data_IF_639010053873
#
_entry.id   IF_639010053873
#
_cell.length_a   1.000
_cell.length_b   1.000
_cell.length_c   1.000
_cell.angle_alpha   90.00
_cell.angle_beta   90.00
_cell.angle_gamma   90.00
#
_symmetry.space_group_name_H-M   'P 1'
#
loop_
_entity.id
_entity.type
_entity.pdbx_description
1 polymer ?
#
# COMPACT_ATOMS: atom_id res chain seq x y z
N UNK A 1 33.69 -60.88 49.07
CA UNK A 1 33.19 -61.49 48.21
C UNK A 1 32.90 -60.26 46.94
N UNK A 2 33.06 -60.48 45.97
CA UNK A 2 32.60 -59.99 44.64
C UNK A 2 32.57 -57.99 44.63
N UNK A 3 33.09 -57.52 43.09
CA UNK A 3 33.44 -57.78 41.96
C UNK A 3 33.29 -56.98 41.31
N UNK A 4 34.22 -56.34 40.51
CA UNK A 4 34.47 -55.67 39.04
C UNK A 4 33.65 -54.32 38.89
N UNK A 5 34.66 -53.55 38.14
CA UNK A 5 34.57 -52.30 37.35
C UNK A 5 33.55 -52.08 36.25
N UNK A 6 33.22 -50.66 36.12
CA UNK A 6 32.49 -50.32 35.32
C UNK A 6 32.48 -48.82 34.83
N UNK A 7 33.04 -48.64 33.45
CA UNK A 7 33.22 -47.57 32.95
C UNK A 7 32.21 -46.68 32.74
N UNK A 8 32.26 -45.41 32.38
CA UNK A 8 31.74 -44.60 31.41
C UNK A 8 32.17 -42.75 31.14
N UNK A 9 32.98 -42.10 30.34
CA UNK A 9 32.29 -40.86 29.71
C UNK A 9 32.80 -39.66 29.96
N UNK A 10 33.69 -39.05 30.07
CA UNK A 10 33.97 -37.64 29.30
C UNK A 10 32.75 -36.72 29.23
N UNK A 11 33.71 -35.92 29.29
CA UNK A 11 32.46 -33.96 28.94
C UNK A 11 33.60 -32.91 29.23
N UNK A 12 34.43 -33.00 28.11
CA UNK A 12 35.52 -31.85 28.19
C UNK A 12 35.23 -30.50 27.10
N UNK A 13 34.66 -29.93 27.69
CA UNK A 13 34.21 -28.34 27.56
C UNK A 13 35.46 -27.59 26.81
N UNK A 14 35.58 -27.59 25.34
CA UNK A 14 36.83 -26.42 24.96
C UNK A 14 35.70 -24.91 24.36
N UNK A 15 36.16 -24.16 24.99
CA UNK A 15 36.01 -22.67 24.50
C UNK A 15 36.61 -22.03 23.42
N UNK A 16 36.04 -22.06 22.20
CA UNK A 16 37.36 -21.43 20.82
C UNK A 16 36.56 -20.10 20.59
N UNK A 17 37.62 -18.75 21.09
CA UNK A 17 37.42 -17.37 21.38
C UNK A 17 37.06 -17.48 19.36
N UNK A 18 36.66 -16.65 18.49
CA UNK A 18 37.03 -16.24 17.39
C UNK A 18 36.87 -14.63 17.13
N UNK A 19 38.06 -14.80 16.99
CA UNK A 19 38.59 -12.96 16.71
C UNK A 19 37.98 -12.19 15.75
N UNK A 20 37.54 -10.84 15.62
CA UNK A 20 37.14 -9.97 14.59
C UNK A 20 38.73 -9.70 14.03
N UNK A 21 38.80 -9.65 12.75
CA UNK A 21 40.00 -9.09 12.13
C UNK A 21 39.29 -8.01 11.32
N UNK A 22 39.44 -6.78 11.52
CA UNK A 22 39.51 -5.37 11.04
C UNK A 22 40.68 -4.75 9.94
N UNK A 23 40.59 -5.15 8.76
CA UNK A 23 41.56 -4.66 8.15
C UNK A 23 41.46 -3.32 7.13
N UNK A 24 41.78 -2.35 7.71
CA UNK A 24 42.31 -1.13 6.61
C UNK A 24 43.23 -1.16 5.57
N UNK A 25 43.40 -1.03 4.34
CA UNK A 25 44.99 -0.95 3.87
C UNK A 25 44.31 -0.60 2.24
N UNK A 26 44.34 0.08 1.99
CA UNK A 26 44.86 1.14 0.67
C UNK A 26 46.20 0.79 -0.23
N UNK A 27 46.63 0.89 -1.30
CA UNK A 27 47.59 0.72 -2.35
C UNK A 27 48.55 -0.56 -2.63
N UNK A 28 48.97 -0.17 -4.11
CA UNK A 28 49.66 -0.62 -4.86
C UNK A 28 50.29 -2.40 -5.27
N UNK A 29 49.74 -2.72 -6.42
CA UNK A 29 50.90 -3.33 -6.92
C UNK A 29 50.34 -5.42 -7.74
N UNK A 30 50.28 -5.31 -8.71
CA UNK A 30 50.53 -6.74 -9.40
C UNK A 30 50.26 -7.85 -9.38
N UNK A 31 49.00 -8.03 -10.70
CA UNK A 31 48.83 -9.38 -11.24
C UNK A 31 48.37 -10.98 -10.67
N UNK A 32 47.11 -10.73 -11.38
CA UNK A 32 46.37 -11.48 -12.32
C UNK A 32 46.55 -13.15 -11.24
N UNK A 33 44.72 -13.22 -10.60
CA UNK A 33 44.88 -14.39 -11.21
C UNK A 33 42.97 -14.22 -10.61
N UNK A 34 42.48 -15.14 -11.64
CA UNK A 34 41.17 -15.67 -11.76
C UNK A 34 40.17 -15.70 -10.83
N UNK A 35 39.12 -15.10 -10.78
CA UNK A 35 37.85 -15.67 -10.17
C UNK A 35 37.35 -14.44 -9.44
N UNK A 36 36.40 -13.54 -9.40
CA UNK A 36 35.38 -12.73 -8.74
C UNK A 36 34.43 -12.87 -8.93
N UNK A 37 33.50 -14.07 -8.20
CA UNK A 37 32.27 -14.24 -7.83
C UNK A 37 31.74 -12.64 -7.61
N UNK A 38 30.42 -12.65 -8.20
CA UNK A 38 29.32 -11.57 -8.27
C UNK A 38 29.07 -12.12 -6.71
N UNK A 39 29.48 -11.57 -6.11
CA UNK A 39 29.16 -11.36 -4.29
C UNK A 39 27.46 -10.64 -4.24
N UNK A 40 26.62 -11.47 -4.85
CA UNK A 40 25.07 -11.04 -5.13
C UNK A 40 24.94 -11.19 -3.38
N UNK A 41 24.36 -9.89 -2.91
CA UNK A 41 23.51 -9.51 -1.65
C UNK A 41 22.43 -10.57 -2.27
N UNK A 42 22.35 -10.99 -1.28
CA UNK A 42 21.01 -12.27 -1.40
C UNK A 42 19.61 -11.49 -1.27
N UNK A 43 19.18 -11.52 -2.92
CA UNK A 43 17.95 -10.46 -3.26
C UNK A 43 16.81 -10.56 -2.05
N UNK A 44 16.61 -9.55 -1.10
CA UNK A 44 15.66 -9.52 -0.14
C UNK A 44 14.37 -10.63 -0.52
N UNK A 45 13.87 -11.39 -0.28
CA UNK A 45 12.87 -12.58 -0.44
C UNK A 45 11.51 -11.74 0.10
N UNK A 46 10.42 -11.69 -0.37
CA UNK A 46 9.53 -11.31 -0.22
C UNK A 46 8.68 -11.95 0.73
N UNK A 47 7.99 -11.39 1.53
CA UNK A 47 6.83 -11.84 2.55
C UNK A 47 5.65 -12.58 1.44
N UNK A 48 5.75 -13.94 2.17
CA UNK A 48 4.28 -14.62 1.87
C UNK A 48 3.05 -14.11 2.09
N UNK A 49 1.67 -14.46 1.55
CA UNK A 49 0.26 -14.33 2.11
C UNK A 49 0.00 -14.08 3.72
N UNK A 50 0.74 -14.87 4.32
CA UNK A 50 0.30 -15.41 5.83
C UNK A 50 1.30 -13.96 6.30
N UNK A 51 2.16 -13.80 6.30
CA UNK A 51 3.08 -12.85 6.80
C UNK A 51 2.75 -11.23 6.23
N UNK A 52 1.86 -11.03 5.41
CA UNK A 52 1.26 -9.97 4.71
C UNK A 52 0.43 -9.66 5.57
N UNK A 53 -1.10 -10.73 5.66
CA UNK A 53 -1.99 -10.96 6.93
C UNK A 53 -1.65 -10.15 7.93
N UNK A 54 -0.79 -10.17 8.62
CA UNK A 54 -0.62 -9.89 9.82
C UNK A 54 0.02 -8.51 9.74
N UNK A 55 0.64 -7.86 9.02
CA UNK A 55 1.22 -7.00 8.52
C UNK A 55 -0.40 -5.63 8.27
N UNK A 56 -1.25 -5.99 7.49
CA UNK A 56 -2.11 -5.09 7.02
C UNK A 56 -3.15 -5.04 8.29
N UNK A 57 -3.27 -3.98 8.08
CA UNK A 57 -4.66 -3.72 9.52
C UNK A 57 -5.54 -3.89 9.66
N UNK A 58 -5.75 -4.18 10.97
CA UNK A 58 -7.05 -5.22 11.08
C UNK A 58 -8.17 -4.52 11.82
N UNK A 59 -9.85 -5.05 12.13
CA UNK A 59 -10.38 -4.42 13.24
C UNK A 59 -9.59 -3.72 14.53
N UNK A 60 -10.27 -2.80 14.42
CA UNK A 60 -9.99 -1.81 15.87
C UNK A 60 -8.77 -0.72 15.96
N UNK A 61 -7.71 -1.43 15.01
CA UNK A 61 -6.60 -1.17 14.74
C UNK A 61 -6.50 0.53 14.11
N UNK A 62 -7.48 0.94 13.31
CA UNK A 62 -7.49 2.64 13.14
C UNK A 62 -8.76 3.11 13.83
N UNK A 63 -8.32 3.69 14.52
CA UNK A 63 -9.08 4.63 15.56
C UNK A 63 -10.34 5.42 14.94
N UNK A 64 -11.45 5.46 14.88
CA UNK A 64 -12.62 6.01 14.14
C UNK A 64 -13.04 5.03 12.73
N UNK A 65 -12.43 3.97 12.67
CA UNK A 65 -12.75 3.31 11.66
C UNK A 65 -13.30 1.85 11.55
N UNK A 66 -14.24 1.42 10.90
CA UNK A 66 -14.59 -0.08 10.88
C UNK A 66 -13.56 -0.70 9.88
N UNK A 67 -12.60 -1.51 10.16
CA UNK A 67 -11.61 -2.47 8.80
C UNK A 67 -12.33 -3.28 8.95
N UNK A 68 -12.28 -3.82 7.62
CA UNK A 68 -12.32 -4.91 7.13
C UNK A 68 -12.52 -5.74 5.74
N UNK A 69 -13.29 -7.12 5.00
CA UNK A 69 -12.63 -7.16 3.78
C UNK A 69 -13.23 -6.24 2.81
N UNK A 70 -12.41 -6.06 1.28
CA UNK A 70 -12.59 -4.84 0.60
C UNK A 70 -14.01 -5.98 0.04
N UNK A 71 -15.19 -5.01 0.25
CA UNK A 71 -16.54 -5.17 -0.40
C UNK A 71 -16.14 -5.55 -2.02
N UNK A 72 -16.60 -6.64 -2.04
CA UNK A 72 -16.66 -6.63 -3.89
C UNK A 72 -15.12 -7.41 -4.18
N UNK A 73 -14.43 -7.50 -3.39
CA UNK A 73 -12.92 -7.88 -3.55
C UNK A 73 -12.15 -6.89 -4.33
N UNK A 74 -10.51 -7.06 -4.51
CA UNK A 74 -10.21 -6.04 -5.28
C UNK A 74 -9.62 -6.66 -6.82
N UNK A 75 -10.64 -6.22 -8.30
CA UNK A 75 -10.52 -6.79 -9.77
C UNK A 75 -9.02 -7.64 -9.96
N UNK A 76 -9.58 -8.23 -10.58
CA UNK A 76 -8.30 -8.89 -11.20
C UNK A 76 -7.52 -7.66 -12.46
N UNK A 77 -6.29 -7.78 -12.27
CA UNK A 77 -5.30 -6.66 -12.48
C UNK A 77 -5.21 -6.57 -14.90
N UNK A 78 -5.72 -8.22 -15.42
CA UNK A 78 -5.66 -8.76 -16.55
C UNK A 78 -6.88 -7.79 -16.50
N UNK A 79 -7.59 -7.61 -16.54
CA UNK A 79 -9.11 -6.61 -16.62
C UNK A 79 -9.57 -5.71 -16.67
N UNK A 80 -7.95 -4.99 -16.32
CA UNK A 80 -7.88 -3.42 -15.96
C UNK A 80 -6.77 -3.16 -16.72
N UNK A 81 -7.18 -2.40 -17.86
CA UNK A 81 -6.27 -1.80 -18.62
C UNK A 81 -7.20 -0.19 -19.00
N UNK A 82 -5.83 0.61 -19.15
CA UNK A 82 -6.23 1.60 -19.75
C UNK A 82 -5.98 1.40 -21.56
N UNK A 83 -6.33 2.35 -22.30
CA UNK A 83 -5.87 2.06 -23.78
C UNK A 83 -4.58 2.15 -24.07
N UNK A 84 -3.82 3.16 -23.38
CA UNK A 84 -2.68 3.51 -23.66
C UNK A 84 -1.79 2.76 -22.33
N UNK A 85 -1.01 1.55 -22.21
CA UNK A 85 -0.22 0.91 -22.00
C UNK A 85 0.51 1.46 -20.47
N UNK A 86 1.32 2.62 -21.09
CA UNK A 86 1.57 3.13 -20.03
C UNK A 86 0.90 3.56 -18.84
N UNK A 87 -0.48 3.62 -18.77
CA UNK A 87 -1.23 4.29 -17.71
C UNK A 87 -1.39 3.18 -17.01
N UNK A 88 -1.33 1.80 -17.35
CA UNK A 88 -1.58 0.80 -16.41
C UNK A 88 -1.45 0.91 -15.13
N UNK A 89 -0.07 1.21 -14.39
CA UNK A 89 0.55 1.34 -12.74
C UNK A 89 -0.75 2.16 -12.50
N UNK A 90 -0.84 3.36 -12.88
CA UNK A 90 -1.38 4.61 -12.10
C UNK A 90 -3.00 3.70 -11.84
N UNK A 91 -3.42 3.94 -13.48
CA UNK A 91 -5.23 3.02 -13.09
C UNK A 91 -5.18 2.50 -12.46
N UNK A 92 -3.64 1.38 -11.77
CA UNK A 92 -4.44 -0.27 -11.32
C UNK A 92 -4.19 0.28 -10.02
N UNK A 93 -3.24 1.69 -9.51
CA UNK A 93 -3.30 1.74 -8.39
C UNK A 93 -4.46 3.01 -7.61
N UNK A 94 -4.59 3.30 -8.55
CA UNK A 94 -6.31 4.13 -8.17
C UNK A 94 -7.52 3.58 -8.15
N UNK A 95 -6.83 2.19 -8.06
CA UNK A 95 -8.64 0.94 -8.00
C UNK A 95 -7.68 -0.22 -6.97
N UNK A 96 -6.91 0.26 -5.97
CA UNK A 96 -6.29 -0.43 -4.77
C UNK A 96 -5.73 -1.41 -5.62
N UNK A 97 -5.28 -1.97 -6.33
CA UNK A 97 -4.10 -3.51 -7.30
C UNK A 97 -3.44 -2.67 -7.27
N UNK A 98 -2.22 -4.17 -6.67
CA UNK A 98 -1.00 -3.77 -6.25
C UNK A 98 -0.55 -3.49 -7.32
N UNK A 99 0.92 -2.12 -7.71
CA UNK A 99 1.39 -2.23 -9.12
C UNK A 99 2.72 -3.46 -8.84
N UNK A 100 2.76 -3.59 -10.97
CA UNK A 100 3.38 -4.56 -10.96
C UNK A 100 3.74 -6.11 -10.80
N UNK A 101 3.75 -7.08 -10.37
CA UNK A 101 4.02 -8.10 -10.54
C UNK A 101 4.43 -9.05 -8.90
N UNK A 102 3.93 -8.40 -7.97
CA UNK A 102 3.99 -8.92 -6.40
C UNK A 102 3.82 -10.84 -6.23
N UNK A 103 5.20 -10.92 -5.41
CA UNK A 103 4.54 -12.70 -4.94
C UNK A 103 4.00 -12.90 -4.71
N UNK A 104 3.38 -11.98 -3.39
CA UNK A 104 2.07 -11.94 -2.40
C UNK A 104 1.63 -10.58 -2.11
N UNK A 105 0.23 -10.55 -2.48
CA UNK A 105 -0.47 -8.91 -1.95
C UNK A 105 -1.37 -9.80 -0.60
N UNK A 106 -2.01 -9.03 -0.22
CA UNK A 106 -3.36 -8.64 0.69
C UNK A 106 -4.03 -7.32 0.50
N UNK A 107 -5.43 -7.43 1.05
CA UNK A 107 -5.95 -5.90 1.16
C UNK A 107 -6.87 -6.03 1.87
N UNK A 108 -7.15 -4.29 2.60
CA UNK A 108 -8.52 -4.49 4.00
C UNK A 108 -9.06 -3.23 3.23
N UNK A 109 -9.94 -3.05 3.46
CA UNK A 109 -10.94 -1.63 3.37
C UNK A 109 -11.14 -1.57 4.99
N UNK A 110 -10.69 0.42 5.08
CA UNK A 110 -11.03 0.79 6.31
C UNK A 110 -12.03 1.91 5.67
N UNK A 111 -13.30 1.85 6.58
CA UNK A 111 -14.71 2.60 6.60
C UNK A 111 -14.38 4.01 7.60
N UNK A 112 -14.82 5.00 7.65
CA UNK A 112 -14.80 5.72 8.81
C UNK A 112 -16.04 5.92 9.33
N UNK A 113 -15.66 5.72 10.35
CA UNK A 113 -17.42 5.69 11.51
C UNK A 113 -17.95 7.45 11.30
N UNK A 114 -19.05 7.27 10.45
CA UNK A 114 -19.93 8.49 11.00
C UNK A 114 -21.07 7.76 11.30
N UNK A 115 -21.35 8.83 12.53
CA UNK A 115 -22.62 8.21 12.67
C UNK A 115 -24.07 8.72 11.53
N UNK A 116 -24.83 7.34 11.96
CA UNK A 116 -25.87 7.43 11.23
C UNK A 116 -26.75 8.71 11.39
N UNK A 117 -27.56 9.12 10.75
CA UNK A 117 -28.99 10.63 10.93
C UNK A 117 -29.97 10.06 12.32
N UNK A 118 -29.38 10.43 13.33
CA UNK A 118 -30.35 9.78 14.53
C UNK A 118 -31.72 10.30 14.46
N UNK A 119 -31.94 11.72 13.55
CA UNK A 119 -32.81 12.24 12.63
C UNK A 119 -34.12 11.31 11.66
N UNK A 120 -34.52 10.79 12.09
CA UNK A 120 -35.63 9.93 11.44
C UNK A 120 -36.47 11.36 10.86
N UNK A 121 -36.74 11.64 9.71
CA UNK A 121 -37.82 13.07 9.47
C UNK A 121 -39.09 12.68 10.45
N UNK A 122 -38.70 13.43 11.28
CA UNK A 122 -39.90 13.20 12.46
C UNK A 122 -41.00 14.33 12.12
N UNK A 123 -40.99 14.80 10.79
CA UNK A 123 -42.05 15.74 10.30
C UNK A 123 -41.96 15.85 8.87
N UNK A 124 -43.42 16.19 8.38
CA UNK A 124 -43.03 16.70 6.96
C UNK A 124 -42.21 17.97 6.79
N UNK A 125 -42.10 18.56 7.75
CA UNK A 125 -41.23 19.84 7.95
C UNK A 125 -39.83 19.60 7.22
N UNK A 126 -39.49 18.83 7.61
CA UNK A 126 -37.89 18.41 8.08
C UNK A 126 -37.69 17.82 6.68
N UNK A 127 -38.83 16.74 6.20
CA UNK A 127 -38.83 17.19 4.30
C UNK A 127 -38.69 18.02 3.18
N UNK A 128 -39.50 19.26 3.90
CA UNK A 128 -39.65 19.99 2.90
C UNK A 128 -38.33 21.33 2.91
N UNK A 129 -37.84 21.07 4.30
CA UNK A 129 -36.89 22.34 4.52
C UNK A 129 -35.27 21.66 4.11
N UNK A 130 -34.73 20.75 3.54
CA UNK A 130 -34.21 20.53 3.01
C UNK A 130 -32.91 20.00 4.28
N UNK A 131 -33.62 19.77 5.67
CA UNK A 131 -32.54 19.44 6.86
C UNK A 131 -32.30 17.94 6.84
N UNK A 132 -33.24 17.11 6.00
CA UNK A 132 -32.94 15.71 6.24
C UNK A 132 -32.40 15.21 5.51
N UNK A 133 -32.24 16.20 3.95
CA UNK A 133 -31.32 15.58 3.03
C UNK A 133 -30.15 16.29 3.45
N UNK A 134 -29.25 17.08 4.11
CA UNK A 134 -28.56 17.59 4.00
C UNK A 134 -27.87 16.56 5.70
N UNK A 135 -28.19 16.35 6.37
CA UNK A 135 -27.59 15.45 7.59
C UNK A 135 -27.72 14.44 6.63
N UNK A 136 -28.44 13.74 5.22
CA UNK A 136 -28.44 12.36 4.52
C UNK A 136 -26.67 12.73 4.53
N UNK A 137 -27.00 13.75 4.23
CA UNK A 137 -24.96 14.10 2.81
C UNK A 137 -24.21 14.47 3.79
N UNK A 138 -24.50 14.54 4.78
CA UNK A 138 -23.20 14.57 5.86
C UNK A 138 -23.13 13.48 6.30
N UNK A 139 -23.79 12.51 6.29
CA UNK A 139 -23.50 11.21 6.61
C UNK A 139 -22.90 10.21 6.27
N UNK A 140 -23.02 10.86 4.43
CA UNK A 140 -22.28 10.17 3.33
C UNK A 140 -20.44 10.66 2.83
N UNK A 141 -20.25 11.66 3.77
CA UNK A 141 -19.29 12.29 3.70
C UNK A 141 -18.46 11.99 4.50
N UNK A 142 -18.02 10.45 4.41
CA UNK A 142 -17.20 9.74 5.24
C UNK A 142 -16.03 9.12 4.07
N UNK A 143 -14.84 9.20 4.46
CA UNK A 143 -13.66 8.02 4.19
C UNK A 143 -13.97 6.78 4.06
N UNK A 144 -14.10 5.98 3.29
CA UNK A 144 -13.94 4.74 2.26
C UNK A 144 -12.27 4.31 1.75
N UNK A 145 -11.19 3.85 2.63
CA UNK A 145 -9.98 3.82 2.26
C UNK A 145 -9.47 2.10 1.84
N UNK A 146 -9.07 1.84 0.81
CA UNK A 146 -8.87 0.32 0.41
C UNK A 146 -7.25 0.77 0.40
N UNK A 147 -6.29 -0.45 1.20
CA UNK A 147 -5.44 -0.39 1.89
C UNK A 147 -5.09 -1.98 1.22
N UNK A 148 -3.72 -2.31 0.25
CA UNK A 148 -3.21 -2.91 -0.46
C UNK A 148 -1.89 -3.34 0.23
N UNK A 149 -1.57 -4.53 0.78
CA UNK A 149 -0.09 -4.57 1.04
C UNK A 149 0.36 -5.79 0.07
N UNK A 150 1.54 -5.51 -0.60
CA UNK A 150 2.70 -6.23 -1.97
C UNK A 150 3.35 -6.39 -1.33
N UNK A 151 4.22 -7.50 -1.64
CA UNK A 151 5.70 -7.60 -1.48
C UNK A 151 6.43 -8.57 -2.32
N UNK A 152 7.33 -8.50 -2.51
CA UNK A 152 8.39 -8.47 -4.03
C UNK A 152 9.79 -8.85 -3.96
N UNK A 153 10.22 -9.72 -4.60
CA UNK A 153 11.72 -10.04 -4.44
C UNK A 153 12.66 -9.03 -4.94
N UNK A 154 13.58 -9.26 -4.45
CA UNK A 154 14.75 -8.01 -4.65
C UNK A 154 14.52 -6.67 -5.23
N UNK A 155 14.80 -6.21 -6.37
CA UNK A 155 14.51 -4.84 -6.59
C UNK A 155 12.73 -4.59 -7.08
N UNK A 156 12.29 -5.68 -7.19
CA UNK A 156 10.48 -5.72 -7.42
C UNK A 156 9.98 -4.61 -6.92
N UNK A 157 9.96 -4.07 -5.50
CA UNK A 157 9.24 -3.06 -5.33
C UNK A 157 9.39 -2.07 -5.28
N UNK A 158 11.03 -1.40 -5.99
CA UNK A 158 11.66 0.05 -6.12
C UNK A 158 10.83 0.20 -7.55
N UNK A 159 11.26 -1.10 -8.46
CA UNK A 159 10.55 -0.72 -9.75
C UNK A 159 8.92 -0.84 -9.93
N UNK A 160 8.21 -1.81 -9.20
CA UNK A 160 6.81 -1.39 -9.26
C UNK A 160 6.49 0.11 -9.14
N UNK A 161 7.19 0.48 -7.53
CA UNK A 161 6.88 2.44 -7.32
C UNK A 161 7.17 2.93 -8.08
N UNK A 162 8.58 2.92 -9.30
CA UNK A 162 8.71 4.00 -10.19
C UNK A 162 7.65 3.62 -11.31
N UNK A 163 7.60 2.10 -11.65
CA UNK A 163 6.52 2.76 -12.98
C UNK A 163 5.31 3.30 -12.42
N UNK A 164 4.86 3.46 -11.14
CA UNK A 164 3.61 4.23 -10.83
C UNK A 164 4.30 6.07 -11.30
N UNK A 165 5.44 6.16 -10.48
CA UNK A 165 6.24 7.22 -10.79
C UNK A 165 5.93 7.69 -11.73
N UNK A 166 6.46 7.12 -13.28
CA UNK A 166 6.38 7.29 -14.41
C UNK A 166 5.10 7.69 -15.25
N UNK A 167 4.37 6.66 -15.11
CA UNK A 167 2.87 6.25 -15.13
C UNK A 167 2.11 8.07 -14.92
N UNK A 168 2.35 8.39 -13.83
CA UNK A 168 1.71 9.69 -13.61
C UNK A 168 2.01 10.86 -14.53
N UNK A 169 3.73 10.88 -14.30
CA UNK A 169 4.29 12.03 -15.28
C UNK A 169 3.78 11.60 -16.80
N UNK A 170 4.22 10.44 -17.24
CA UNK A 170 3.31 10.16 -18.62
C UNK A 170 1.95 10.34 -19.23
N UNK A 171 1.10 10.10 -18.33
CA UNK A 171 -0.14 10.36 -18.49
C UNK A 171 -0.57 11.51 -17.97
N UNK A 172 -0.15 12.14 -17.48
CA UNK A 172 -0.60 13.76 -17.00
C UNK A 172 -1.67 14.04 -17.69
N UNK A 173 -1.76 14.17 -19.08
CA UNK A 173 -2.54 14.34 -20.03
C UNK A 173 -4.31 13.97 -20.44
N UNK A 174 -4.65 12.68 -19.11
CA UNK A 174 -5.11 11.83 -18.83
C UNK A 174 -5.26 10.51 -19.82
N UNK A 175 -6.22 9.93 -19.66
CA UNK A 175 -6.26 8.70 -20.16
C UNK A 175 -7.78 7.59 -20.30
N UNK A 176 -7.91 6.80 -21.57
CA UNK A 176 -9.13 6.27 -21.51
C UNK A 176 -9.07 4.70 -21.00
N UNK A 177 -9.95 4.24 -20.42
CA UNK A 177 -10.04 3.03 -19.88
C UNK A 177 -11.61 2.39 -19.93
N UNK A 178 -11.26 1.34 -19.46
CA UNK A 178 -12.98 0.42 -19.09
C UNK A 178 -13.86 0.95 -17.88
N UNK A 179 -12.36 1.67 -17.10
CA UNK A 179 -12.98 2.47 -15.99
C UNK A 179 -13.38 3.25 -15.91
N UNK A 180 -13.55 4.05 -16.84
CA UNK A 180 -13.73 5.57 -16.66
C UNK A 180 -12.75 6.01 -18.12
N UNK A 181 -12.99 7.72 -18.63
CA UNK A 181 -12.28 8.19 -19.28
C UNK A 181 -11.62 9.49 -18.21
N UNK A 182 -10.57 9.19 -18.18
CA UNK A 182 -9.38 10.15 -16.85
C UNK A 182 -8.96 11.55 -18.02
N UNK A 183 -9.40 12.73 -17.80
CA UNK A 183 -8.97 13.90 -18.25
C UNK A 183 -7.37 14.27 -17.98
N UNK A 184 -7.65 14.04 -16.56
CA UNK A 184 -6.11 14.31 -15.87
C UNK A 184 -5.04 13.53 -15.28
N UNK A 185 -4.25 13.43 -14.71
CA UNK A 185 -3.45 12.64 -13.38
C UNK A 185 -2.66 13.87 -13.34
N UNK A 186 -2.53 13.79 -11.61
CA UNK A 186 -1.66 14.66 -11.32
C UNK A 186 -1.10 14.00 -9.84
N UNK A 187 0.15 14.94 -9.73
CA UNK A 187 0.68 14.30 -8.61
C UNK A 187 0.18 14.73 -7.35
N UNK A 188 0.48 14.30 -6.52
CA UNK A 188 -0.13 15.04 -4.66
C UNK A 188 0.97 14.72 -3.70
N UNK A 189 1.23 15.92 -2.82
CA UNK A 189 1.85 15.79 -1.62
C UNK A 189 1.53 14.18 -0.70
N UNK A 190 2.55 13.29 -1.04
CA UNK A 190 2.66 12.29 0.41
C UNK A 190 3.18 12.28 1.42
N UNK A 191 2.53 11.54 2.43
CA UNK A 191 2.29 11.18 3.62
C UNK A 191 4.10 11.42 4.43
N UNK A 192 5.18 10.52 3.26
CA UNK A 192 6.05 10.57 3.94
C UNK A 192 6.42 9.48 5.04
N UNK A 193 5.67 8.44 5.06
CA UNK A 193 5.41 7.46 6.21
C UNK A 193 6.49 6.10 5.69
N UNK A 194 6.93 6.32 4.81
CA UNK A 194 8.38 5.12 4.27
C UNK A 194 9.25 5.24 3.43
N UNK A 195 10.19 4.63 2.89
CA UNK A 195 11.21 5.09 2.14
C UNK A 195 11.09 5.82 0.95
N UNK A 196 10.31 5.54 0.43
CA UNK A 196 9.46 6.26 -0.90
C UNK A 196 8.72 6.48 -1.01
N UNK A 197 7.79 7.12 -1.78
CA UNK A 197 6.62 7.28 -2.25
C UNK A 197 5.67 7.91 -3.77
N UNK A 198 5.10 7.69 -3.72
CA UNK A 198 3.96 8.40 -4.90
C UNK A 198 2.39 8.65 -4.38
N UNK A 199 2.18 9.81 -4.10
CA UNK A 199 0.43 10.24 -4.24
C UNK A 199 0.05 11.15 -5.26
N UNK A 200 -1.03 10.87 -6.05
CA UNK A 200 -1.67 11.41 -6.76
C UNK A 200 -2.92 11.42 -7.25
N UNK A 201 -3.74 11.51 -7.84
CA UNK A 201 -5.09 12.25 -7.92
C UNK A 201 -5.18 12.09 -9.69
N UNK A 202 -5.99 11.36 -10.11
CA UNK A 202 -6.95 11.22 -11.51
C UNK A 202 -8.61 11.54 -11.37
N UNK A 203 -8.18 12.93 -12.51
CA UNK A 203 -10.03 13.12 -12.54
C UNK A 203 -10.97 12.28 -13.75
N UNK A 204 -11.76 12.14 -13.44
CA UNK A 204 -12.41 11.23 -14.59
C UNK A 204 -13.56 12.41 -15.02
N UNK A 205 -14.04 12.30 -16.40
CA UNK A 205 -15.08 12.96 -16.89
C UNK A 205 -16.37 12.32 -16.68
N UNK A 206 -17.01 12.99 -15.65
CA UNK A 206 -18.10 12.59 -15.27
C UNK A 206 -19.87 12.67 -15.94
N UNK A 207 -19.18 13.54 -16.95
CA UNK A 207 -20.11 14.43 -17.43
C UNK A 207 -21.05 15.28 -17.14
N UNK A 208 -22.46 15.59 -16.62
CA UNK A 208 -22.98 16.65 -16.33
C UNK A 208 -22.95 16.86 -14.70
N UNK A 209 -22.47 15.82 -13.87
CA UNK A 209 -22.05 15.51 -12.55
C UNK A 209 -21.34 16.29 -12.22
N UNK A 210 -19.93 16.99 -13.67
CA UNK A 210 -18.52 17.65 -13.35
C UNK A 210 -17.64 16.18 -12.83
N UNK A 211 -16.47 16.85 -12.56
CA UNK A 211 -15.03 15.99 -12.20
C UNK A 211 -14.93 15.00 -11.59
N UNK A 212 -14.97 13.66 -11.32
CA UNK A 212 -14.61 13.00 -10.38
C UNK A 212 -13.15 12.66 -10.29
N UNK A 213 -12.69 13.14 -8.77
CA UNK A 213 -11.01 12.60 -8.83
C UNK A 213 -11.14 11.73 -7.48
N UNK A 214 -10.60 10.45 -7.92
CA UNK A 214 -9.96 9.81 -7.53
C UNK A 214 -8.56 9.93 -6.55
N UNK A 215 -8.37 9.59 -5.60
CA UNK A 215 -6.89 9.70 -4.90
C UNK A 215 -6.17 8.13 -4.94
N UNK A 216 -4.74 8.52 -4.80
CA UNK A 216 -3.84 6.88 -4.74
C UNK A 216 -2.72 7.59 -4.22
N UNK A 217 -2.20 6.27 -2.92
CA UNK A 217 -0.72 7.06 -2.93
C UNK A 217 -0.39 4.89 -2.56
N UNK A 218 1.24 5.34 -3.08
CA UNK A 218 1.89 4.28 -3.18
C UNK A 218 2.91 4.71 -2.09
N UNK A 219 2.96 3.66 -1.16
CA UNK A 219 4.28 4.23 -0.14
C UNK A 219 5.15 2.70 -0.07
N UNK A 220 6.45 2.97 -0.08
CA UNK A 220 7.75 1.61 0.23
C UNK A 220 7.88 1.46 1.22
N UNK A 221 8.29 0.45 1.62
CA UNK A 221 8.92 0.22 2.90
C UNK A 221 9.53 -1.44 2.45
N UNK A 222 10.82 -1.29 2.58
CA UNK A 222 12.26 -2.26 2.15
C UNK A 222 11.13 -2.93 0.53
N UNK A 223 11.06 -4.01 1.16
CA UNK A 223 10.13 -4.71 -0.07
C UNK A 223 8.99 -4.93 0.16
N UNK A 224 8.11 -4.43 0.61
CA UNK A 224 6.71 -4.15 0.85
C UNK A 224 6.47 -2.54 0.15
N UNK A 225 4.98 -2.80 -1.22
CA UNK A 225 4.50 -1.71 -1.20
C UNK A 225 3.08 -1.53 -0.56
N UNK A 226 2.58 -0.52 0.42
CA UNK A 226 1.61 0.05 0.99
C UNK A 226 0.64 0.64 -0.27
N UNK A 227 -0.37 0.23 -0.94
CA UNK A 227 -1.20 1.13 -1.72
C UNK A 227 -2.65 1.39 -1.74
N UNK A 228 -2.85 2.70 -1.20
CA UNK A 228 -3.87 3.13 -0.57
C UNK A 228 -4.73 3.82 -1.64
N UNK A 229 -5.95 3.71 -1.52
CA UNK A 229 -7.24 4.69 -2.51
C UNK A 229 -8.29 4.74 -1.55
N UNK A 230 -8.72 6.39 -1.41
CA UNK A 230 -9.94 6.67 -0.81
C UNK A 230 -10.36 7.30 -1.77
N UNK A 231 -11.98 6.89 -1.39
CA UNK A 231 -12.64 7.54 -2.10
C UNK A 231 -13.92 8.27 -0.74
N UNK A 232 -14.45 9.53 -0.99
CA UNK A 232 -15.49 9.87 -0.37
C UNK A 232 -16.74 10.31 -1.21
N UNK A 233 -17.84 10.21 -1.30
CA UNK A 233 -18.96 10.17 -1.91
C UNK A 233 -19.51 11.20 -1.39
N UNK A 234 -19.87 12.02 -0.48
CA UNK A 234 -20.30 12.95 0.36
C UNK A 234 -19.46 14.12 -0.13
N UNK A 235 -18.04 14.13 0.05
CA UNK A 235 -17.57 14.88 -0.57
C UNK A 235 -17.29 15.12 -2.18
N UNK A 236 -17.15 13.62 -3.26
CA UNK A 236 -17.43 14.19 -4.56
C UNK A 236 -18.67 14.95 -4.79
N UNK A 237 -19.96 14.46 -4.17
CA UNK A 237 -21.39 14.98 -4.10
C UNK A 237 -21.27 16.71 -4.02
N UNK A 238 -20.76 16.55 -3.31
CA UNK A 238 -20.24 18.80 -2.27
C UNK A 238 -19.11 18.75 -3.12
N UNK A 239 -18.90 18.65 -3.87
CA UNK A 239 -17.61 19.06 -4.53
C UNK A 239 -16.89 19.65 -3.97
N UNK A 240 -16.30 19.23 -2.47
CA UNK A 240 -15.30 19.56 -1.29
C UNK A 240 -14.35 18.27 -1.96
N UNK A 241 -12.89 19.12 -1.69
CA UNK A 241 -11.53 18.23 -1.48
C UNK A 241 -11.68 17.53 -0.34
N UNK A 242 -11.41 16.29 -0.45
CA UNK A 242 -10.86 15.40 -0.21
C UNK A 242 -9.08 14.80 -0.33
N UNK A 243 -8.97 13.72 -0.01
CA UNK A 243 -7.44 13.56 -0.39
C UNK A 243 -7.46 11.46 0.36
N UNK A 244 -6.34 11.21 0.65
CA UNK A 244 -6.21 9.55 0.64
C UNK A 244 -5.96 9.98 2.39
N UNK A 245 -6.88 8.97 2.72
CA UNK A 245 -7.23 9.02 4.54
C UNK A 245 -5.45 8.91 5.29
N UNK A 246 -5.35 10.26 6.04
CA UNK A 246 -4.18 9.72 6.34
C UNK A 246 -4.07 9.26 8.14
N UNK A 247 -4.95 9.03 8.80
CA UNK A 247 -5.26 8.26 9.72
C UNK A 247 -5.02 6.60 9.62
N UNK A 248 -5.47 5.94 8.15
CA UNK A 248 -5.22 4.65 7.65
C UNK A 248 -3.81 4.35 7.25
N UNK A 249 -3.25 5.53 6.13
CA UNK A 249 -1.99 5.73 6.27
C UNK A 249 -1.06 5.39 7.53
N UNK A 250 -1.15 6.13 8.54
CA UNK A 250 -0.37 6.27 9.74
C UNK A 250 -0.53 4.80 10.35
N UNK A 251 -1.66 4.40 10.78
CA UNK A 251 -1.70 3.24 10.94
C UNK A 251 -1.31 1.97 10.76
N UNK A 252 -1.39 1.57 8.76
CA UNK A 252 -0.90 0.74 8.13
C UNK A 252 0.94 0.97 8.36
N UNK A 253 1.30 2.10 8.39
CA UNK A 253 3.11 2.49 8.25
C UNK A 253 3.48 1.92 9.55
N UNK A 254 2.60 2.01 10.42
CA UNK A 254 3.17 1.74 12.25
C UNK A 254 3.21 0.20 11.92
N UNK A 255 2.68 -0.39 11.36
CA UNK A 255 2.93 -1.89 11.10
C UNK A 255 3.87 -2.55 10.16
N UNK A 256 4.71 -1.67 9.78
CA UNK A 256 5.37 -1.88 8.37
C UNK A 256 7.09 -1.39 8.81
N UNK A 257 7.02 -0.74 10.26
CA UNK A 257 8.51 -0.67 11.00
C UNK A 257 9.23 -1.38 11.20
#
# INVERSE_FOLDING_TARGET
MKRSSGVRLCATAAVSVLSLALITGCSEGGSKDSGDGKGGESAAKALSAAELKQLIIAKGEVPGYKVGPVKGGIPNKNKVKSDDAQCNPALRALIGIAPGEPAANTSRMATEDKKEPTDKATSLNDLTNGKFEDALNESMDLDITVVTLASYDGDGAESALKSVSDAVKDCSGGFSSKQGDFTKVAEEKSSGTGDASVAFTATNDAGKDGPLALHAEVVRHGNTLATYTTINIGAMMSKKAYTVSAPVIKAQAAKLK
#
